data_IF_283927888672
#
_entry.id   IF_283927888672
#
_cell.length_a   1.000
_cell.length_b   1.000
_cell.length_c   1.000
_cell.angle_alpha   90.00
_cell.angle_beta   90.00
_cell.angle_gamma   90.00
#
_symmetry.space_group_name_H-M   'P 1'
#
loop_
_entity.id
_entity.type
_entity.pdbx_description
1 polymer ?
#
# COMPACT_ATOMS: atom_id res chain seq x y z
N UNK A 1 -11.10 -13.75 8.52
CA UNK A 1 -11.48 -13.31 7.26
C UNK A 1 -11.42 -13.52 5.94
N UNK A 2 -10.89 -13.80 4.91
CA UNK A 2 -10.96 -14.56 3.78
C UNK A 2 -11.88 -13.83 2.76
N UNK A 3 -12.31 -12.76 2.98
CA UNK A 3 -12.53 -11.74 1.79
C UNK A 3 -11.86 -11.45 0.77
N UNK A 4 -12.36 -11.54 -0.24
CA UNK A 4 -11.49 -11.20 -1.28
C UNK A 4 -11.11 -9.65 -1.34
N UNK A 5 -9.86 -9.30 -0.66
CA UNK A 5 -9.43 -7.88 -0.42
C UNK A 5 -8.82 -7.91 -2.02
N UNK A 6 -8.98 -6.57 -2.19
CA UNK A 6 -8.46 -6.18 -3.58
C UNK A 6 -6.59 -5.95 -3.14
N UNK A 7 -5.79 -6.93 -4.00
CA UNK A 7 -4.34 -6.62 -4.26
C UNK A 7 -3.60 -6.38 -5.72
N UNK A 8 -2.75 -6.45 -5.71
CA UNK A 8 -1.96 -6.02 -7.01
C UNK A 8 -1.13 -6.53 -7.12
N UNK A 9 -0.83 -7.61 -6.94
CA UNK A 9 0.24 -8.52 -6.89
C UNK A 9 1.25 -8.49 -5.91
N UNK A 10 1.30 -7.36 -5.64
CA UNK A 10 2.54 -7.55 -4.66
C UNK A 10 2.32 -6.82 -2.91
N UNK A 11 0.86 -6.15 -3.27
CA UNK A 11 0.50 -5.80 -1.87
C UNK A 11 -0.90 -5.98 -1.87
N UNK A 12 -1.57 -5.85 -0.65
CA UNK A 12 -2.89 -6.24 -0.36
C UNK A 12 -3.49 -5.08 0.42
N UNK A 13 -4.88 -4.42 0.69
CA UNK A 13 -5.28 -3.73 1.39
C UNK A 13 -5.52 -4.86 2.94
N UNK A 14 -5.39 -4.27 4.07
CA UNK A 14 -4.97 -4.70 5.40
C UNK A 14 -3.16 -5.17 5.55
N UNK A 15 -2.72 -5.22 4.54
CA UNK A 15 -1.15 -5.40 4.54
C UNK A 15 -0.21 -4.88 5.15
N UNK A 16 0.68 -4.48 6.02
CA UNK A 16 1.35 -3.73 6.78
C UNK A 16 2.83 -3.74 6.12
N UNK A 17 3.21 -2.65 6.08
CA UNK A 17 4.60 -2.02 5.11
C UNK A 17 4.94 -1.09 5.83
N UNK A 18 6.57 -1.21 5.44
CA UNK A 18 7.37 -0.41 5.53
C UNK A 18 8.20 0.58 4.80
N UNK A 19 7.91 2.14 4.55
CA UNK A 19 8.47 3.03 3.27
C UNK A 19 9.97 3.54 4.14
N UNK A 20 10.85 3.72 3.46
CA UNK A 20 12.01 4.11 3.94
C UNK A 20 11.84 5.50 4.68
N UNK A 21 11.14 6.22 4.14
CA UNK A 21 11.05 7.40 4.94
C UNK A 21 10.03 8.07 5.12
N UNK A 22 8.85 7.22 4.95
CA UNK A 22 7.43 7.64 6.05
C UNK A 22 7.25 6.17 7.56
N UNK A 23 8.32 5.38 7.33
CA UNK A 23 8.09 4.27 8.03
C UNK A 23 6.93 3.39 8.12
N UNK A 24 6.53 2.85 9.05
CA UNK A 24 5.36 1.54 9.18
C UNK A 24 4.05 2.23 9.00
N UNK A 25 3.22 1.46 7.64
CA UNK A 25 2.17 1.60 7.83
C UNK A 25 1.10 0.75 6.99
N UNK A 26 -0.30 0.61 7.09
CA UNK A 26 -0.85 -0.40 6.81
C UNK A 26 -1.77 0.37 5.37
N UNK A 27 -1.53 -0.97 4.19
CA UNK A 27 -2.52 -0.48 3.10
C UNK A 27 -3.59 -0.23 3.33
N UNK A 28 -4.20 0.92 3.37
CA UNK A 28 -5.99 0.95 3.05
C UNK A 28 -6.65 0.74 1.89
N UNK A 29 -6.40 1.09 0.72
CA UNK A 29 -6.86 0.96 -0.89
C UNK A 29 -5.78 0.56 -1.61
N UNK A 30 -6.42 0.28 -2.15
CA UNK A 30 -5.75 -0.58 -3.69
C UNK A 30 -6.63 0.12 -5.06
N UNK A 31 -6.36 0.91 -5.79
CA UNK A 31 -6.84 1.02 -6.86
C UNK A 31 -6.34 0.71 -8.31
N UNK A 32 -7.33 0.15 -8.57
CA UNK A 32 -5.72 -0.46 -10.64
C UNK A 32 -6.29 0.55 -11.69
N UNK A 33 -4.88 0.97 -12.10
CA UNK A 33 -5.13 2.05 -13.22
C UNK A 33 -4.59 1.18 -14.61
N UNK A 34 -4.62 2.04 -15.41
CA UNK A 34 -3.99 1.45 -16.99
C UNK A 34 -2.67 0.36 -16.74
N UNK A 35 -1.46 1.02 -16.37
CA UNK A 35 -0.46 0.78 -15.92
C UNK A 35 0.03 0.39 -14.75
N UNK A 36 -0.76 0.54 -13.75
CA UNK A 36 0.07 0.85 -12.36
C UNK A 36 -1.29 0.53 -11.40
N UNK A 37 -0.90 0.98 -10.38
CA UNK A 37 -1.64 0.52 -9.56
C UNK A 37 -1.67 1.29 -8.10
N UNK A 38 -2.69 2.15 -7.81
CA UNK A 38 -2.37 2.97 -6.85
C UNK A 38 -2.76 2.82 -5.25
N UNK A 39 -1.86 2.99 -4.62
CA UNK A 39 -2.04 2.75 -2.94
C UNK A 39 -2.15 3.57 -2.16
N UNK A 40 -3.46 3.62 -1.42
CA UNK A 40 -3.53 4.55 -0.15
C UNK A 40 -3.12 4.05 1.01
N UNK A 41 -1.68 4.28 2.19
CA UNK A 41 -1.17 3.83 2.71
C UNK A 41 -1.34 4.62 4.23
N UNK A 42 -1.93 4.30 4.91
CA UNK A 42 -2.04 5.05 6.49
C UNK A 42 -0.57 4.80 6.86
N UNK A 43 0.59 5.99 7.29
CA UNK A 43 1.64 5.28 7.89
C UNK A 43 1.49 5.99 9.45
N UNK A 44 2.00 5.33 10.37
CA UNK A 44 1.97 5.81 11.74
C UNK A 44 2.31 7.36 11.99
N UNK A 45 3.20 7.51 11.29
CA UNK A 45 4.13 9.34 11.68
C UNK A 45 3.56 9.97 10.41
N UNK A 46 3.61 9.48 9.61
CA UNK A 46 3.21 10.24 8.54
C UNK A 46 2.04 10.75 8.11
N UNK A 47 1.27 9.78 8.48
CA UNK A 47 -0.19 9.97 8.07
C UNK A 47 -0.29 9.33 6.76
N UNK A 48 -2.10 9.44 5.81
CA UNK A 48 -2.09 8.92 4.85
C UNK A 48 -1.29 9.29 3.27
N UNK A 49 -0.81 8.52 2.64
CA UNK A 49 0.04 9.22 1.62
C UNK A 49 -0.99 7.58 0.22
N UNK A 50 -0.68 8.82 -0.79
CA UNK A 50 -1.18 7.86 -1.60
C UNK A 50 0.06 7.37 -2.69
N UNK A 51 0.24 6.47 -3.22
CA UNK A 51 2.08 5.89 -4.00
C UNK A 51 1.28 4.89 -5.15
N UNK A 52 2.00 5.16 -6.23
CA UNK A 52 1.77 3.94 -7.20
C UNK A 52 2.61 3.20 -6.86
N UNK A 53 1.90 1.75 -6.90
CA UNK A 53 3.33 0.83 -6.84
C UNK A 53 4.18 0.63 -7.25
N UNK A 54 4.55 0.99 -8.63
CA UNK A 54 5.96 0.62 -9.19
C UNK A 54 6.73 1.97 -8.52
N UNK A 55 6.49 2.76 -8.09
CA UNK A 55 7.22 3.87 -6.80
C UNK A 55 7.44 3.33 -5.63
N UNK A 56 6.79 3.09 -5.13
CA UNK A 56 6.41 3.04 -3.70
C UNK A 56 7.72 2.08 -2.80
N UNK A 57 8.09 1.32 -3.05
CA UNK A 57 9.66 0.60 -2.66
C UNK A 57 9.00 0.24 -0.99
N UNK A 58 8.03 -0.36 -1.23
CA UNK A 58 7.36 -0.44 0.17
C UNK A 58 8.25 -2.00 1.00
N UNK A 59 8.17 -2.13 1.78
CA UNK A 59 8.96 -3.37 2.25
C UNK A 59 7.45 -4.25 3.27
N UNK A 60 7.42 -5.25 2.81
CA UNK A 60 5.95 -5.71 3.50
C UNK A 60 6.48 -6.25 4.60
N UNK A 61 5.86 -6.39 5.81
CA UNK A 61 6.27 -6.79 6.70
C UNK A 61 5.31 -7.86 7.45
#
# INVERSE_FOLDING_TARGET
AGSAAPVSGEYAVGQRVEHPKFGVGIVQRIETLAEDHKLVVAFDNAGEKTLLAKFAKLTKL
#
